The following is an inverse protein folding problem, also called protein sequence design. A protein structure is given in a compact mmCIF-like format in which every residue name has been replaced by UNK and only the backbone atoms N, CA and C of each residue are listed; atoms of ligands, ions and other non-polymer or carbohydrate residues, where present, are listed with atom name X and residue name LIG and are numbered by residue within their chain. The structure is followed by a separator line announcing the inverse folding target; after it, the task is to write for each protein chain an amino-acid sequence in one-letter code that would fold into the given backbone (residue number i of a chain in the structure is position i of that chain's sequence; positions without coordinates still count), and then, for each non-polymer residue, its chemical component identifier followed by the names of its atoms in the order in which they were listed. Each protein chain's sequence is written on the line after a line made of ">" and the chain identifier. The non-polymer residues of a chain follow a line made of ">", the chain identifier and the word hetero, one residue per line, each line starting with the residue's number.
data_IF_142400051916
#
_entry.id   IF_142400051916
#
_cell.length_a   1.000
_cell.length_b   1.000
_cell.length_c   1.000
_cell.angle_alpha   90.00
_cell.angle_beta   90.00
_cell.angle_gamma   90.00
#
_symmetry.space_group_name_H-M   'P 1'
#
loop_
_entity.id
_entity.type
_entity.pdbx_description
1 polymer ?
#
# COMPACT_ATOMS: atom_id res chain seq x y z
N UNK A 1 23.90 6.04 -12.78
CA UNK A 1 22.04 5.53 -13.81
C UNK A 1 21.37 4.43 -12.07
N UNK A 2 20.37 4.61 -12.17
CA UNK A 2 20.26 4.12 -10.98
C UNK A 2 19.13 2.51 -11.67
N UNK A 3 19.92 0.82 -10.91
CA UNK A 3 19.64 -0.14 -11.09
C UNK A 3 18.54 -0.81 -9.64
N UNK A 4 17.66 -1.43 -9.84
CA UNK A 4 16.81 -1.81 -8.76
C UNK A 4 16.34 -3.42 -9.16
N UNK A 5 17.34 -4.08 -8.72
CA UNK A 5 16.49 -6.26 -8.50
C UNK A 5 16.07 -6.49 -7.15
N UNK A 6 14.74 -6.34 -6.49
CA UNK A 6 14.36 -6.87 -5.37
C UNK A 6 15.25 -8.52 -5.13
N UNK A 7 16.29 -7.99 -3.84
CA UNK A 7 16.65 -9.14 -3.56
C UNK A 7 16.09 -10.19 -2.44
N UNK A 8 14.62 -9.62 -1.89
CA UNK A 8 13.73 -10.33 -1.26
C UNK A 8 14.15 -9.95 0.32
N UNK A 9 15.42 -8.97 0.85
CA UNK A 9 16.47 -9.47 1.92
C UNK A 9 15.21 -8.19 3.11
N UNK A 10 14.05 -8.46 2.80
CA UNK A 10 13.42 -8.04 4.07
C UNK A 10 12.97 -6.71 4.34
N UNK A 11 14.24 -6.04 4.17
CA UNK A 11 14.75 -4.91 5.14
C UNK A 11 13.56 -3.67 5.10
N UNK A 12 12.79 -3.56 4.21
CA UNK A 12 11.75 -3.00 3.29
C UNK A 12 10.29 -3.19 4.50
N UNK A 13 10.33 -4.45 5.15
CA UNK A 13 9.41 -5.20 6.20
C UNK A 13 9.17 -4.74 7.68
N UNK A 14 10.85 -4.24 7.57
CA UNK A 14 11.25 -3.82 8.86
C UNK A 14 11.19 -2.29 9.52
N UNK A 15 11.33 -1.65 7.93
CA UNK A 15 11.49 -0.10 8.31
C UNK A 15 10.11 0.48 8.45
N UNK A 16 9.30 -0.13 7.23
CA UNK A 16 8.51 1.26 7.02
C UNK A 16 7.17 0.50 7.47
N UNK A 17 6.06 1.30 8.13
CA UNK A 17 4.81 0.89 7.78
C UNK A 17 4.39 1.04 6.67
N UNK A 18 3.36 0.18 6.24
CA UNK A 18 3.09 0.01 5.16
C UNK A 18 1.24 0.41 5.12
N UNK A 19 0.76 1.81 4.53
CA UNK A 19 -0.72 1.95 4.19
C UNK A 19 -1.12 1.26 3.51
N UNK A 20 -2.23 0.29 3.09
CA UNK A 20 -3.35 -0.20 2.24
C UNK A 20 -4.44 0.09 1.82
N UNK A 21 -4.67 -0.17 0.81
CA UNK A 21 -5.81 0.44 0.58
C UNK A 21 -6.96 -0.91 0.66
N UNK A 22 -8.30 -1.04 0.27
CA UNK A 22 -8.78 -1.93 0.41
C UNK A 22 -8.84 -2.99 -0.55
N UNK A 23 -8.34 -2.55 -2.07
CA UNK A 23 -7.75 -3.54 -2.97
C UNK A 23 -6.51 -4.04 -2.68
N UNK A 24 -5.71 -3.52 -1.92
CA UNK A 24 -4.15 -4.15 -1.82
C UNK A 24 -5.11 -5.62 0.01
N UNK A 25 -6.00 -5.18 0.67
CA UNK A 25 -6.39 -6.25 1.35
C UNK A 25 -6.96 -7.25 0.68
N UNK A 26 -7.81 -7.08 -0.58
CA UNK A 26 -8.09 -7.62 -1.44
C UNK A 26 -7.32 -8.86 -2.10
N UNK A 27 -6.30 -8.57 -3.05
CA UNK A 27 -5.22 -8.98 -3.36
C UNK A 27 -4.60 -10.30 -2.27
N UNK A 28 -4.72 -9.39 -0.78
CA UNK A 28 -3.95 -10.56 0.32
C UNK A 28 -4.83 -11.33 0.48
N UNK A 29 -6.30 -11.27 0.44
CA UNK A 29 -7.28 -11.96 0.86
C UNK A 29 -7.32 -13.16 -0.37
N UNK A 30 -7.63 -12.81 -1.07
CA UNK A 30 -8.34 -13.89 -2.53
C UNK A 30 -7.02 -14.57 -3.47
N UNK A 31 -5.79 -13.96 -3.46
CA UNK A 31 -4.36 -14.17 -3.64
C UNK A 31 -3.82 -15.02 -2.95
N UNK A 32 -3.60 -14.84 -1.74
CA UNK A 32 -2.80 -15.53 -0.40
C UNK A 32 -3.68 -16.23 0.59
N UNK A 33 -4.98 -16.09 0.30
CA UNK A 33 -5.95 -17.06 1.28
C UNK A 33 -5.42 -16.58 2.86
N UNK A 34 -5.33 -15.70 3.15
CA UNK A 34 -4.97 -15.21 4.41
C UNK A 34 -6.16 -14.25 5.34
N UNK A 35 -6.66 -14.57 6.10
CA UNK A 35 -8.08 -13.55 7.31
C UNK A 35 -7.59 -12.31 6.97
N UNK A 36 -8.21 -11.41 6.64
CA UNK A 36 -7.99 -9.46 6.82
C UNK A 36 -7.30 -8.64 8.23
N UNK A 37 -7.97 -10.02 8.93
CA UNK A 37 -7.99 -9.77 10.55
C UNK A 37 -6.25 -10.57 11.06
N UNK A 38 -5.70 -11.07 10.30
CA UNK A 38 -4.14 -11.77 10.67
C UNK A 38 -3.45 -10.34 10.43
N UNK A 39 -3.20 -10.20 9.54
CA UNK A 39 -2.68 -9.16 8.98
C UNK A 39 -2.91 -7.45 9.03
N UNK A 40 -4.04 -7.30 9.16
CA UNK A 40 -4.79 -5.49 9.15
C UNK A 40 -4.67 -5.13 10.46
N UNK A 41 -4.31 -3.83 10.50
CA UNK A 41 -4.63 -3.26 11.63
C UNK A 41 -4.76 -1.13 11.55
N UNK A 42 -5.28 -0.27 12.57
CA UNK A 42 -5.47 0.37 12.30
C UNK A 42 -4.19 1.00 13.10
N UNK A 43 -3.56 1.97 12.39
CA UNK A 43 -2.73 3.10 12.80
C UNK A 43 -3.25 4.51 13.55
N UNK A 44 -3.04 4.80 14.70
CA UNK A 44 -3.21 5.54 14.99
C UNK A 44 -2.98 7.46 14.44
N UNK A 45 -4.05 8.30 13.95
CA UNK A 45 -3.43 9.00 13.32
C UNK A 45 -3.01 9.81 14.09
N UNK A 46 -2.81 10.16 14.82
CA UNK A 46 -2.05 11.19 16.27
C UNK A 46 -0.06 10.60 15.72
N UNK A 47 -0.31 9.18 15.74
CA UNK A 47 1.38 8.67 16.11
C UNK A 47 1.82 9.23 14.71
N UNK A 48 1.12 9.16 13.11
CA UNK A 48 1.73 9.00 11.60
C UNK A 48 1.13 9.96 11.61
N UNK A 49 2.28 10.86 10.58
CA UNK A 49 2.07 12.35 9.80
C UNK A 49 1.71 11.36 8.15
N UNK A 50 0.85 11.44 7.29
CA UNK A 50 0.46 11.02 6.16
C UNK A 50 -1.04 11.40 5.70
N UNK A 51 -0.92 12.13 4.02
CA UNK A 51 -1.82 12.27 3.55
C UNK A 51 -3.12 11.05 3.15
N UNK A 52 -2.78 9.69 3.55
CA UNK A 52 -3.34 8.54 3.41
C UNK A 52 -5.13 9.14 3.82
N UNK A 53 -5.88 8.22 3.63
CA UNK A 53 -7.29 8.37 3.68
C UNK A 53 -7.11 7.84 5.13
N UNK A 54 -7.68 8.44 5.96
CA UNK A 54 -7.96 7.87 7.56
C UNK A 54 -9.89 7.55 7.79
N UNK A 55 -9.36 6.23 8.14
CA UNK A 55 -10.91 5.82 8.66
C UNK A 55 -11.17 5.92 10.42
N UNK A 56 -12.61 6.30 10.27
CA UNK A 56 -13.14 6.22 11.72
C UNK A 56 -13.92 5.53 12.03
N UNK A 57 -13.47 4.97 13.48
CA UNK A 57 -14.04 3.74 14.20
C UNK A 57 -14.46 4.60 15.39
N UNK A 58 -14.48 3.30 16.25
CA UNK A 58 -14.83 3.75 17.73
C UNK A 58 -14.00 4.42 18.81
N UNK A 59 -12.75 4.08 18.76
CA UNK A 59 -11.73 4.34 19.11
C UNK A 59 -11.09 5.55 18.47
N UNK A 60 -11.43 5.74 17.56
CA UNK A 60 -10.98 7.15 16.85
C UNK A 60 -10.35 6.85 15.93
N UNK A 61 -9.58 7.43 15.10
CA UNK A 61 -8.63 8.20 14.02
C UNK A 61 -7.54 7.45 13.61
N UNK A 62 -7.94 6.86 12.34
CA UNK A 62 -6.48 5.96 12.07
C UNK A 62 -5.92 6.04 10.61
N UNK A 63 -5.18 5.26 10.41
CA UNK A 63 -5.02 4.47 8.82
C UNK A 63 -4.77 3.24 8.79
N UNK A 64 -5.32 2.73 7.92
CA UNK A 64 -5.71 0.89 7.21
C UNK A 64 -4.09 1.05 6.95
N UNK A 65 -3.39 -0.28 7.57
CA UNK A 65 -1.87 -0.85 7.37
C UNK A 65 -1.47 -1.99 7.81
N UNK A 66 -0.82 -2.95 7.30
CA UNK A 66 -0.40 -3.95 7.36
C UNK A 66 0.05 -3.84 8.89
N UNK A 67 -0.34 -5.06 9.51
CA UNK A 67 0.48 -5.15 11.44
C UNK A 67 1.99 -5.41 11.07
N UNK A 68 2.68 -5.04 12.14
CA UNK A 68 3.82 -5.68 12.21
C UNK A 68 4.10 -6.45 13.38
N UNK A 69 4.97 -7.14 13.38
CA UNK A 69 5.67 -7.92 15.39
C UNK A 69 6.16 -7.00 16.03
N UNK A 70 6.32 -7.11 17.34
CA UNK A 70 7.06 -6.64 18.33
C UNK A 70 8.54 -6.06 18.12
N UNK A 71 8.98 -7.14 16.97
CA UNK A 71 10.57 -6.30 16.60
C UNK A 71 10.42 -5.76 15.78
N UNK A 72 9.30 -5.01 14.90
CA UNK A 72 9.26 -4.37 13.93
C UNK A 72 8.91 -4.92 12.67
N UNK A 73 8.78 -5.83 12.27
CA UNK A 73 8.56 -6.81 11.19
C UNK A 73 7.23 -6.95 10.94
N UNK A 74 7.03 -6.54 9.35
CA UNK A 74 5.15 -7.10 8.40
C UNK A 74 5.25 -8.23 9.25
N UNK A 75 4.09 -8.37 9.58
CA UNK A 75 3.39 -10.19 9.70
C UNK A 75 3.56 -10.96 8.49
N UNK A 76 3.20 -10.63 7.65
CA UNK A 76 3.91 -10.96 6.10
C UNK A 76 5.22 -11.52 5.85
N UNK A 77 5.87 -11.28 6.39
CA UNK A 77 7.27 -11.31 6.22
C UNK A 77 7.46 -12.48 7.24
N UNK A 78 7.83 -13.83 7.02
CA UNK A 78 8.22 -15.43 7.22
C UNK A 78 9.63 -15.71 7.01
N UNK A 79 10.60 -15.78 7.65
CA UNK A 79 12.35 -16.14 7.54
C UNK A 79 12.77 -14.99 6.35
N UNK A 80 12.47 -13.89 7.07
CA UNK A 80 13.36 -13.05 5.40
C UNK A 80 12.46 -12.71 4.21
N UNK A 81 10.98 -13.37 4.24
CA UNK A 81 10.58 -13.43 3.05
C UNK A 81 9.18 -13.05 2.92
N UNK A 82 9.25 -12.46 1.66
CA UNK A 82 7.60 -11.77 1.84
C UNK A 82 6.78 -12.77 0.98
N UNK A 83 5.60 -13.23 1.71
CA UNK A 83 4.86 -14.42 1.99
C UNK A 83 3.77 -13.77 0.55
N UNK A 84 3.40 -12.70 0.67
CA UNK A 84 2.54 -12.23 -0.38
C UNK A 84 3.51 -11.01 -2.06
N UNK A 85 4.48 -11.73 -2.08
CA UNK A 85 5.40 -10.96 -3.21
C UNK A 85 4.93 -10.90 -4.13
N UNK A 86 4.07 -11.50 -4.80
CA UNK A 86 4.09 -11.57 -5.94
C UNK A 86 2.47 -10.50 -6.20
N UNK A 87 1.94 -10.95 -5.36
CA UNK A 87 0.64 -10.14 -5.16
C UNK A 87 0.62 -8.72 -3.82
N UNK A 88 1.91 -8.17 -3.25
CA UNK A 88 2.04 -7.13 -2.54
C UNK A 88 1.44 -6.35 -2.63
N UNK A 89 0.77 -5.01 -1.96
CA UNK A 89 0.19 -3.90 -1.99
C UNK A 89 1.20 -2.86 -2.65
N UNK A 90 0.79 -2.02 -3.37
CA UNK A 90 1.25 -1.30 -4.51
C UNK A 90 2.23 -0.39 -4.04
N UNK A 91 1.85 0.47 -2.75
CA UNK A 91 3.13 0.70 -1.37
C UNK A 91 4.24 -0.56 -1.28
N UNK A 92 4.41 -1.51 -1.66
CA UNK A 92 5.24 -2.49 -1.20
C UNK A 92 6.11 -2.52 -2.95
N UNK A 93 5.49 -2.29 -3.98
CA UNK A 93 5.80 -2.24 -5.28
C UNK A 93 6.60 -1.23 -5.41
N UNK A 94 6.04 0.06 -5.17
CA UNK A 94 7.09 1.15 -5.46
C UNK A 94 8.73 1.45 -4.56
N UNK A 95 8.97 0.94 -3.30
CA UNK A 95 9.88 0.52 -3.16
C UNK A 95 11.26 -0.25 -3.80
N UNK A 96 12.08 0.75 -3.59
CA UNK A 96 12.88 1.86 -3.58
C UNK A 96 12.70 3.51 -4.11
N UNK A 97 11.32 3.28 -4.83
CA UNK A 97 11.40 4.53 -5.30
C UNK A 97 10.31 5.16 -4.57
N UNK A 98 9.80 6.56 -4.94
CA UNK A 98 8.21 7.27 -4.76
C UNK A 98 7.78 8.18 -5.52
N UNK A 99 6.54 8.40 -5.69
CA UNK A 99 6.59 9.08 -7.01
C UNK A 99 5.90 10.25 -6.34
N UNK A 100 5.80 11.26 -6.95
CA UNK A 100 6.01 12.89 -7.19
C UNK A 100 4.46 13.54 -7.44
N UNK A 101 3.56 14.00 -7.05
CA UNK A 101 2.22 14.99 -7.31
C UNK A 101 2.12 15.98 -7.32
N UNK A 102 1.69 16.55 -8.19
CA UNK A 102 0.83 17.83 -8.49
C UNK A 102 -0.04 18.03 -8.70
N UNK A 103 -0.90 18.72 -8.12
CA UNK A 103 -2.78 19.05 -8.51
C UNK A 103 -3.12 17.35 -9.07
N UNK A 104 -2.83 16.63 -7.82
CA UNK A 104 -3.57 15.20 -8.14
C UNK A 104 -3.36 14.27 -9.29
N UNK A 105 -1.84 14.87 -9.97
CA UNK A 105 -1.54 14.10 -11.01
C UNK A 105 -0.10 13.51 -10.58
N UNK A 106 0.12 12.66 -11.30
CA UNK A 106 1.74 11.92 -11.06
C UNK A 106 2.66 12.99 -11.78
N UNK A 107 3.79 13.66 -10.96
CA UNK A 107 4.67 14.14 -12.55
C UNK A 107 5.82 13.61 -11.86
N UNK A 108 6.05 12.63 -11.26
CA UNK A 108 7.46 12.17 -11.51
C UNK A 108 7.93 10.86 -10.45
N UNK A 109 8.71 10.39 -10.61
CA UNK A 109 9.17 9.48 -10.05
C UNK A 109 11.01 9.65 -9.05
N UNK A 110 10.79 9.30 -8.47
CA UNK A 110 12.29 9.71 -7.55
C UNK A 110 12.70 8.47 -6.54
N UNK A 111 14.37 8.74 -6.77
CA UNK A 111 14.62 7.30 -5.34
C UNK A 111 14.46 7.53 -4.26
N UNK A 112 13.66 7.41 -3.46
CA UNK A 112 13.89 7.18 -1.89
C UNK A 112 14.71 7.01 -1.50
N UNK A 113 15.57 8.47 -0.56
CA UNK A 113 16.64 8.55 -0.30
C UNK A 113 17.09 7.50 0.92
N UNK A 114 16.21 7.78 1.46
CA UNK A 114 16.35 6.28 2.88
C UNK A 114 16.99 5.18 2.01
N UNK A 115 16.10 4.57 0.91
CA UNK A 115 16.33 3.45 0.42
C UNK A 115 17.63 3.05 -0.32
N UNK A 116 18.29 4.32 -0.38
CA UNK A 116 19.91 4.34 -1.05
C UNK A 116 21.29 3.92 -0.06
N UNK A 117 20.97 3.76 1.58
CA UNK A 117 21.76 2.98 1.74
C UNK A 117 21.18 1.66 3.20
N UNK A 118 19.75 1.19 2.57
CA UNK A 118 19.39 0.51 3.07
C UNK A 118 19.04 -0.67 2.15
N UNK A 119 18.72 -0.57 1.21
CA UNK A 119 18.26 -1.48 0.23
C UNK A 119 19.92 -2.23 -0.77
N UNK A 120 19.63 -3.14 -0.10
CA UNK A 120 20.68 -3.75 -1.21
C UNK A 120 20.67 -4.57 -2.82
N UNK A 121 19.38 -4.15 -2.97
CA UNK A 121 19.13 -4.71 -4.60
C UNK A 121 18.98 -3.10 -5.41
N UNK A 122 19.70 -2.01 -4.80
CA UNK A 122 19.50 -0.55 -5.46
C UNK A 122 20.95 -0.36 -5.94
N UNK A 123 21.11 -0.24 -6.73
CA UNK A 123 22.31 0.50 -7.52
C UNK A 123 22.13 1.82 -7.82
N UNK A 124 22.82 3.24 -6.77
CA UNK A 124 22.73 3.88 -6.75
C UNK A 124 24.00 4.89 -6.95
N UNK A 125 24.01 5.27 -8.18
CA UNK A 125 25.42 6.20 -8.68
C UNK A 125 25.16 7.92 -9.38
N UNK A 126 23.90 8.20 -9.63
CA UNK A 126 22.74 8.86 -9.58
C UNK A 126 21.40 9.29 -9.99
N UNK A 127 20.68 9.86 -10.05
CA UNK A 127 19.03 10.10 -9.66
C UNK A 127 18.45 9.66 -11.03
N UNK A 128 19.11 9.24 -12.35
CA UNK A 128 18.79 8.81 -13.91
C UNK A 128 18.26 7.78 -13.34
N UNK A 129 17.05 7.44 -13.85
CA UNK A 129 16.04 6.33 -14.04
C UNK A 129 16.03 5.78 -15.28
N UNK A 130 16.29 4.62 -15.70
CA UNK A 130 16.07 4.17 -17.23
C UNK A 130 14.47 4.43 -17.93
N UNK A 131 14.87 4.76 -19.12
CA UNK A 131 13.25 4.97 -19.72
C UNK A 131 12.22 4.25 -19.19
N UNK A 132 12.27 2.60 -19.66
CA UNK A 132 11.53 1.92 -19.08
C UNK A 132 10.91 1.42 -17.94
N UNK A 133 12.00 1.46 -17.22
CA UNK A 133 11.29 1.49 -15.50
C UNK A 133 10.88 2.65 -15.01
N UNK A 134 11.53 3.83 -15.26
CA UNK A 134 10.78 5.21 -15.42
C UNK A 134 9.09 5.11 -15.63
N UNK A 135 9.10 4.62 -17.21
CA UNK A 135 7.74 4.82 -18.01
C UNK A 135 6.51 3.31 -16.54
N UNK A 136 7.24 2.52 -16.75
CA UNK A 136 6.61 1.41 -16.08
C UNK A 136 6.10 1.88 -14.61
N UNK A 137 6.98 2.44 -13.72
CA UNK A 137 6.52 3.48 -12.24
C UNK A 137 5.71 4.49 -12.35
N UNK A 138 5.95 5.35 -13.34
CA UNK A 138 4.66 6.12 -13.75
C UNK A 138 3.59 5.52 -14.03
N UNK A 139 3.16 4.47 -14.92
CA UNK A 139 2.05 3.70 -15.06
C UNK A 139 1.72 2.64 -13.55
N UNK A 140 2.38 2.51 -12.81
CA UNK A 140 2.08 1.67 -11.53
C UNK A 140 1.75 3.51 -10.49
N UNK A 141 2.08 4.22 -10.64
CA UNK A 141 1.88 5.61 -9.90
C UNK A 141 0.25 6.04 -10.32
N UNK A 142 -0.18 6.00 -11.60
CA UNK A 142 -1.63 6.17 -12.11
C UNK A 142 -2.40 5.62 -11.61
N UNK A 143 -2.06 4.17 -11.21
CA UNK A 143 -2.96 3.24 -10.77
C UNK A 143 -3.19 2.75 -9.54
N UNK A 144 -2.15 3.68 -8.79
CA UNK A 144 -2.13 3.28 -7.52
C UNK A 144 -3.00 4.74 -7.30
N UNK A 145 -2.77 5.89 -7.99
CA UNK A 145 -3.87 6.88 -7.54
C UNK A 145 -5.06 7.05 -7.75
N UNK A 146 -5.16 6.05 -8.83
CA UNK A 146 -6.58 5.66 -8.94
C UNK A 146 -7.37 4.45 -7.67
N UNK A 147 -6.88 3.77 -7.50
CA UNK A 147 -6.97 2.73 -6.14
C UNK A 147 -7.16 3.62 -4.71
N UNK A 148 -6.07 4.90 -5.17
CA UNK A 148 -6.16 5.38 -3.44
C UNK A 148 -7.45 6.32 -3.63
N UNK A 149 -7.77 6.80 -5.00
CA UNK A 149 -9.23 7.73 -4.83
C UNK A 149 -10.71 6.95 -4.25
N UNK A 150 -10.66 6.01 -4.70
CA UNK A 150 -11.27 4.28 -4.88
C UNK A 150 -11.56 4.81 -3.01
N UNK A 151 -10.33 3.89 -2.48
CA UNK A 151 -10.51 3.50 -1.09
C UNK A 151 -10.80 5.07 -0.06
N UNK A 152 -10.63 6.06 -0.79
CA UNK A 152 -11.27 7.37 0.20
C UNK A 152 -12.52 7.29 -0.09
N UNK A 153 -13.24 7.48 -1.52
CA UNK A 153 -14.50 7.09 -1.09
C UNK A 153 -14.95 5.83 -0.64
N UNK A 154 -14.67 4.96 -0.27
CA UNK A 154 -15.05 3.73 0.27
C UNK A 154 -14.90 4.33 1.98
N UNK A 155 -13.75 4.76 2.45
CA UNK A 155 -13.48 5.26 3.38
C UNK A 155 -14.90 6.29 3.53
N UNK A 156 -14.77 7.53 2.86
CA UNK A 156 -15.78 8.28 3.12
C UNK A 156 -17.21 7.57 3.54
N UNK A 157 -17.46 6.81 2.63
CA UNK A 157 -18.77 5.69 2.49
C UNK A 157 -19.28 5.63 3.65
N UNK A 158 -18.13 4.56 4.70
CA UNK A 158 -18.28 3.87 5.75
C UNK A 158 -18.11 5.21 6.97
N UNK A 159 -17.51 6.12 6.57
CA UNK A 159 -17.72 7.41 7.79
C UNK A 159 -19.29 7.56 7.73
N UNK A 160 -19.66 7.49 7.10
CA UNK A 160 -21.38 8.12 6.43
C UNK A 160 -22.24 7.04 7.19
N UNK A 161 -21.99 5.71 6.89
CA UNK A 161 -22.82 4.97 7.54
C UNK A 161 -22.85 4.42 8.58
N UNK A 162 -21.58 4.54 9.35
CA UNK A 162 -21.27 4.40 10.55
C UNK A 162 -21.20 5.25 11.43
N UNK A 163 -21.45 6.49 11.02
CA UNK A 163 -21.33 7.91 11.55
C UNK A 163 -19.85 7.47 13.17
N UNK A 164 -18.73 7.14 11.92
CA UNK A 164 -17.45 6.78 13.07
C UNK A 164 -17.58 5.97 14.26
N UNK A 165 -18.60 5.28 14.23
CA UNK A 165 -19.06 4.18 15.36
C UNK A 165 -18.65 2.88 15.36
N UNK A 166 -18.40 2.50 14.23
CA UNK A 166 -18.20 1.33 13.88
C UNK A 166 -17.01 0.42 14.64
N UNK A 167 -16.93 -0.70 14.40
CA UNK A 167 -15.72 -1.49 15.27
C UNK A 167 -14.74 -2.47 14.07
N UNK A 168 -13.27 -2.27 14.25
CA UNK A 168 -12.45 -2.82 13.58
C UNK A 168 -12.93 -3.90 12.57
N UNK A 169 -13.73 -4.88 13.10
CA UNK A 169 -14.12 -6.24 12.32
C UNK A 169 -15.28 -5.47 11.43
N UNK A 170 -15.98 -4.87 11.66
CA UNK A 170 -16.98 -4.06 10.42
C UNK A 170 -16.49 -3.39 9.44
N UNK A 171 -15.62 -2.30 9.57
CA UNK A 171 -14.73 -2.07 8.99
C UNK A 171 -14.07 -2.84 7.91
N UNK A 172 -13.24 -4.13 8.38
CA UNK A 172 -12.93 -5.05 7.54
C UNK A 172 -13.49 -5.70 6.62
N UNK A 173 -14.82 -5.94 7.18
CA UNK A 173 -15.95 -7.12 6.38
C UNK A 173 -16.55 -5.73 5.37
N UNK A 174 -16.95 -4.67 5.56
CA UNK A 174 -17.17 -3.38 4.73
C UNK A 174 -16.33 -3.38 3.35
N UNK A 175 -15.13 -3.02 3.69
CA UNK A 175 -13.61 -2.73 2.43
C UNK A 175 -13.58 -4.46 1.79
N UNK A 176 -13.58 -5.04 2.29
CA UNK A 176 -13.87 -6.46 1.69
C UNK A 176 -14.55 -6.47 0.38
N UNK A 177 -16.21 -6.41 1.22
CA UNK A 177 -17.09 -5.94 0.00
C UNK A 177 -17.18 -4.99 -0.90
N UNK A 178 -17.01 -3.96 -0.71
CA UNK A 178 -16.98 -2.56 -1.29
C UNK A 178 -15.42 -2.92 -2.57
N UNK A 179 -14.41 -3.86 -2.15
CA UNK A 179 -13.26 -4.09 -2.91
C UNK A 179 -13.29 -4.95 -4.01
N UNK A 180 -14.78 -5.98 -4.06
CA UNK A 180 -15.15 -6.60 -4.77
C UNK A 180 -15.90 -5.90 -6.48
N UNK A 181 -16.80 -4.84 -6.11
CA UNK A 181 -16.93 -3.81 -6.87
C UNK A 181 -16.13 -3.23 -7.75
N UNK A 182 -14.88 -2.82 -6.85
CA UNK A 182 -13.89 -2.04 -7.32
C UNK A 182 -12.86 -2.60 -8.17
N UNK A 183 -12.59 -4.30 -7.94
CA UNK A 183 -12.12 -4.96 -9.14
C UNK A 183 -12.74 -5.49 -9.78
N UNK A 184 -13.72 -5.12 -9.90
CA UNK A 184 -14.63 -5.68 -11.26
C UNK A 184 -14.84 -3.98 -12.18
N UNK A 185 -14.80 -3.05 -11.78
CA UNK A 185 -14.20 -1.93 -12.40
C UNK A 185 -13.02 -1.42 -13.07
N UNK A 186 -11.92 -1.99 -11.37
CA UNK A 186 -10.60 -1.85 -12.42
C UNK A 186 -10.75 -3.19 -13.39
N UNK A 187 -10.73 -4.19 -13.53
CA UNK A 187 -10.78 -5.49 -14.11
C UNK A 187 -11.20 -5.02 -15.91
N UNK A 188 -12.56 -4.30 -15.99
CA UNK A 188 -12.99 -3.72 -16.94
C UNK A 188 -12.47 -2.61 -17.91
N UNK A 189 -11.75 -1.70 -17.18
CA UNK A 189 -11.11 -0.65 -17.35
C UNK A 189 -9.36 -0.57 -17.54
N UNK A 190 -9.10 -2.32 -17.64
CA UNK A 190 -8.28 -3.30 -17.96
C UNK A 190 -6.71 -2.01 -16.28
N UNK A 191 -7.62 -1.35 -15.52
CA UNK A 191 -6.54 -0.97 -14.92
C UNK A 191 -6.15 -2.43 -13.35
N UNK A 192 -6.90 -3.17 -13.70
CA UNK A 192 -6.63 -4.35 -12.66
C UNK A 192 -5.02 -4.92 -12.45
N UNK A 193 -4.05 -4.94 -11.27
CA UNK A 193 -3.07 -5.25 -11.52
C UNK A 193 -2.75 -6.63 -10.04
N UNK A 194 -2.62 -7.43 -10.38
CA UNK A 194 -2.47 -8.77 -9.54
C UNK A 194 -1.32 -8.15 -8.29
#
# INVERSE_FOLDING_TARGET
>A
MVKFKCTLCGVCCSQYWVPVTHLDVWRIVHYGGYSAQEFLTVYKAEDYKSTFPKVSLWEGKGYLGLKRFPNGFCVLNRNRLCTVHQFKPLTCRFYPFIYVTSNGKVTGIEVNKSAVKSCPGLIYDNDVIDAKTYSSLIRLAEIRMVERNLYANAVKEWSSEYYGRGFFKELVDFLVEKAEEDVNLLVRKGLWIK
#
